data_IF_163820927137
#
_entry.id   IF_163820927137
#
_cell.length_a   1.000
_cell.length_b   1.000
_cell.length_c   1.000
_cell.angle_alpha   90.00
_cell.angle_beta   90.00
_cell.angle_gamma   90.00
#
_symmetry.space_group_name_H-M   'P 1'
#
loop_
_entity.id
_entity.type
_entity.pdbx_description
1 polymer ?
#
# COMPACT_ATOMS: atom_id res chain seq x y z
N UNK A 1 -50.29 -0.94 40.30
CA UNK A 1 -48.72 -0.81 40.83
C UNK A 1 -48.51 -1.77 40.23
N UNK A 2 -47.60 -1.89 38.72
CA UNK A 2 -46.91 -1.60 37.77
C UNK A 2 -45.70 -2.27 39.26
N UNK A 3 -45.11 -3.57 38.68
CA UNK A 3 -43.94 -3.30 37.73
C UNK A 3 -43.65 -4.39 36.84
N UNK A 4 -42.75 -4.69 35.87
CA UNK A 4 -42.73 -5.53 34.97
C UNK A 4 -41.16 -5.13 34.81
N UNK A 5 -40.09 -5.97 34.58
CA UNK A 5 -38.75 -5.79 33.81
C UNK A 5 -38.43 -7.01 33.76
N UNK A 6 -38.02 -8.32 32.93
CA UNK A 6 -37.11 -7.96 31.90
C UNK A 6 -36.05 -8.59 32.39
N UNK A 7 -35.79 -9.73 32.11
CA UNK A 7 -34.55 -10.65 31.33
C UNK A 7 -33.53 -10.03 30.20
N UNK A 8 -32.08 -9.52 29.97
CA UNK A 8 -31.31 -9.37 29.31
C UNK A 8 -30.02 -9.77 29.69
N UNK A 9 -29.73 -11.31 28.73
CA UNK A 9 -28.79 -11.46 28.38
C UNK A 9 -27.60 -10.79 27.48
N UNK A 10 -26.93 -9.89 28.22
CA UNK A 10 -25.94 -8.66 27.56
C UNK A 10 -25.20 -9.34 26.47
N UNK A 11 -25.65 -9.68 25.18
CA UNK A 11 -24.65 -9.79 24.13
C UNK A 11 -24.09 -8.66 23.77
N UNK A 12 -22.26 -8.41 24.16
CA UNK A 12 -21.53 -8.01 23.96
C UNK A 12 -21.27 -7.88 22.61
N UNK A 13 -21.89 -7.25 21.43
CA UNK A 13 -21.37 -7.40 20.24
C UNK A 13 -20.27 -6.39 20.44
N UNK A 14 -19.46 -6.47 20.37
CA UNK A 14 -18.00 -5.37 20.32
C UNK A 14 -17.85 -5.29 18.83
N UNK A 15 -18.82 -4.47 18.46
CA UNK A 15 -18.65 -3.86 17.10
C UNK A 15 -16.80 -2.94 17.07
N UNK A 16 -16.24 -3.98 16.45
CA UNK A 16 -15.01 -3.43 16.07
C UNK A 16 -15.49 -3.03 14.57
N UNK A 17 -15.70 -1.94 14.75
CA UNK A 17 -15.78 -0.54 14.18
C UNK A 17 -14.60 -1.00 12.72
N UNK A 18 -14.46 -1.83 11.71
CA UNK A 18 -13.67 -1.83 10.77
C UNK A 18 -13.71 -0.52 10.07
N UNK A 19 -13.01 0.52 10.54
CA UNK A 19 -12.53 1.47 9.93
C UNK A 19 -12.30 0.91 8.60
N UNK A 20 -13.54 1.81 7.75
CA UNK A 20 -12.94 2.06 6.42
C UNK A 20 -11.60 2.77 6.19
N UNK A 21 -10.54 1.91 6.08
CA UNK A 21 -9.20 2.30 5.84
C UNK A 21 -9.17 2.73 4.76
N UNK A 22 -9.44 4.29 4.09
CA UNK A 22 -8.67 4.29 2.54
C UNK A 22 -7.61 3.68 1.96
N UNK A 23 -7.59 2.90 1.57
CA UNK A 23 -6.01 2.84 1.39
C UNK A 23 -5.30 3.96 0.72
N UNK A 24 -4.58 4.67 1.52
CA UNK A 24 -3.35 5.31 1.05
C UNK A 24 -1.84 5.10 -0.08
N UNK A 25 -2.56 5.46 -0.78
CA UNK A 25 -1.36 5.53 -1.97
C UNK A 25 -0.19 6.67 -1.25
N UNK A 26 1.25 5.71 -1.25
CA UNK A 26 2.22 6.48 -0.45
C UNK A 26 2.94 7.82 -2.26
N UNK A 27 3.51 8.52 -1.43
CA UNK A 27 3.93 9.47 -2.54
C UNK A 27 5.79 8.71 -2.57
N UNK A 28 6.00 9.07 -3.61
CA UNK A 28 7.47 8.73 -4.45
C UNK A 28 8.42 9.25 -3.50
N UNK A 29 9.58 8.53 -3.19
CA UNK A 29 10.41 9.19 -2.60
C UNK A 29 11.49 9.70 -3.85
N UNK A 30 11.86 10.80 -3.68
CA UNK A 30 13.39 11.51 -4.37
C UNK A 30 14.82 10.77 -4.08
N UNK A 31 15.12 10.68 -5.37
CA UNK A 31 16.42 9.92 -5.70
C UNK A 31 17.22 10.53 -5.96
N UNK A 32 18.36 10.64 -4.82
CA UNK A 32 19.22 11.71 -5.45
C UNK A 32 20.12 10.89 -6.45
N UNK A 33 20.83 12.04 -7.57
CA UNK A 33 22.09 11.75 -7.99
C UNK A 33 23.31 11.04 -7.69
N UNK A 34 23.32 10.01 -7.88
CA UNK A 34 24.61 8.68 -7.36
C UNK A 34 26.25 9.58 -8.11
N UNK A 35 26.25 10.03 -9.16
CA UNK A 35 27.23 10.99 -9.63
C UNK A 35 27.63 12.05 -8.95
N UNK A 36 26.92 12.61 -8.42
CA UNK A 36 27.10 13.93 -7.39
C UNK A 36 26.72 13.73 -5.64
N UNK A 37 26.18 13.07 -5.63
CA UNK A 37 25.59 12.41 -3.83
C UNK A 37 26.95 12.19 -3.38
N UNK A 38 26.57 13.22 -1.92
CA UNK A 38 27.50 12.36 -0.60
C UNK A 38 26.88 11.30 -0.28
N UNK A 39 27.65 10.57 0.53
CA UNK A 39 27.44 9.73 1.22
C UNK A 39 26.16 9.88 2.38
N UNK A 40 25.71 10.52 3.04
CA UNK A 40 24.67 11.07 3.90
C UNK A 40 23.80 10.87 3.04
N UNK A 41 23.74 11.79 1.74
CA UNK A 41 22.53 12.04 0.86
C UNK A 41 21.94 10.20 0.34
N UNK A 42 23.23 9.71 -0.07
CA UNK A 42 22.79 7.82 -0.79
C UNK A 42 22.01 7.15 0.82
N UNK A 43 22.60 7.54 2.17
CA UNK A 43 22.14 7.12 3.00
C UNK A 43 20.40 7.43 3.44
N UNK A 44 20.40 9.21 2.97
CA UNK A 44 19.11 9.11 3.36
C UNK A 44 18.12 9.06 2.16
N UNK A 45 18.46 8.90 0.95
CA UNK A 45 17.96 8.13 0.12
C UNK A 45 17.31 6.73 0.54
N UNK A 46 18.48 5.73 0.97
CA UNK A 46 17.74 4.68 1.01
C UNK A 46 17.43 3.94 1.96
N UNK A 47 17.07 5.36 3.10
CA UNK A 47 15.96 5.52 4.08
C UNK A 47 14.71 5.84 3.74
N UNK A 48 14.64 6.81 2.96
CA UNK A 48 13.25 7.74 1.98
C UNK A 48 12.97 6.64 1.21
N UNK A 49 13.36 5.73 0.34
CA UNK A 49 12.88 4.67 -0.48
C UNK A 49 12.16 3.00 0.70
N UNK A 50 13.16 2.78 1.73
CA UNK A 50 12.76 2.01 2.58
C UNK A 50 11.59 2.37 3.04
N UNK A 51 11.39 3.37 3.50
CA UNK A 51 9.85 4.02 4.21
C UNK A 51 8.99 3.92 3.21
N UNK A 52 9.42 3.73 1.92
CA UNK A 52 8.08 4.03 0.27
C UNK A 52 7.78 2.80 0.63
N UNK A 53 8.87 1.85 0.05
CA UNK A 53 8.61 -0.15 0.04
C UNK A 53 7.45 -0.48 1.48
N UNK A 54 7.80 -0.19 2.18
CA UNK A 54 6.88 -0.18 3.49
C UNK A 54 5.50 0.51 3.63
N UNK A 55 4.69 1.43 2.93
CA UNK A 55 4.19 2.12 2.95
C UNK A 55 3.23 1.80 1.18
N UNK A 56 4.42 1.45 0.44
CA UNK A 56 3.50 0.64 -0.74
C UNK A 56 3.00 -0.92 -0.53
N UNK A 57 3.85 -1.08 0.49
CA UNK A 57 3.36 -2.49 0.88
C UNK A 57 1.92 -2.90 1.43
N UNK A 58 2.03 -1.64 2.70
CA UNK A 58 0.76 -1.07 3.65
C UNK A 58 -0.42 -0.74 2.47
N UNK A 59 0.23 -0.17 1.27
CA UNK A 59 -1.20 0.38 0.68
C UNK A 59 -1.74 -0.80 -0.31
N UNK A 60 -0.96 -1.70 -0.92
CA UNK A 60 -0.91 -3.03 -1.35
C UNK A 60 -1.82 -4.06 -0.45
N UNK A 61 -1.45 -4.46 0.55
CA UNK A 61 -2.44 -5.27 1.43
C UNK A 61 -3.51 -4.91 1.67
N UNK A 62 -3.86 -3.10 1.55
CA UNK A 62 -5.37 -2.93 1.93
C UNK A 62 -6.04 -2.86 0.96
N UNK A 63 -5.31 -2.64 -0.48
CA UNK A 63 -6.23 -3.06 -1.69
C UNK A 63 -6.76 -4.71 -1.48
N UNK A 64 -6.01 -5.72 -0.63
CA UNK A 64 -6.62 -7.19 -1.51
C UNK A 64 -7.93 -7.87 -1.22
N UNK A 65 -7.75 -7.12 -0.14
CA UNK A 65 -9.75 -7.57 0.55
C UNK A 65 -10.64 -6.95 -0.44
N UNK A 66 -10.69 -6.06 -1.48
CA UNK A 66 -11.19 -5.23 -1.97
C UNK A 66 -11.25 -5.91 -3.31
N UNK A 67 -10.03 -6.09 -3.65
CA UNK A 67 -9.88 -7.10 -4.71
C UNK A 67 -10.44 -8.08 -5.07
N UNK A 68 -10.26 -9.20 -3.47
CA UNK A 68 -10.92 -10.25 -3.64
C UNK A 68 -12.31 -10.18 -3.80
N UNK A 69 -13.11 -9.10 -2.56
CA UNK A 69 -14.49 -8.99 -2.79
C UNK A 69 -15.11 -8.77 -4.54
N UNK A 70 -13.89 -7.38 -4.90
CA UNK A 70 -14.92 -7.68 -6.34
C UNK A 70 -14.62 -8.39 -7.44
N UNK A 71 -13.02 -9.73 -7.09
CA UNK A 71 -13.46 -10.74 -7.90
C UNK A 71 -14.73 -11.86 -7.56
N UNK A 72 -15.12 -11.51 -6.52
CA UNK A 72 -16.54 -12.64 -6.00
C UNK A 72 -17.60 -12.48 -6.78
N UNK A 73 -17.57 -11.05 -6.67
CA UNK A 73 -19.14 -10.13 -7.14
C UNK A 73 -18.56 -10.32 -8.69
N UNK A 74 -17.79 -10.40 -9.65
CA UNK A 74 -17.11 -10.46 -10.63
C UNK A 74 -17.82 -12.15 -11.40
N UNK A 75 -17.55 -13.01 -10.18
CA UNK A 75 -17.75 -14.59 -10.63
C UNK A 75 -18.88 -14.96 -10.23
N UNK A 76 -19.85 -13.89 -9.48
CA UNK A 76 -21.38 -13.70 -9.23
C UNK A 76 -22.01 -13.43 -10.02
N UNK A 77 -21.69 -12.71 -10.96
CA UNK A 77 -22.36 -12.01 -12.70
C UNK A 77 -22.82 -10.76 -12.11
N UNK A 78 -22.57 -10.00 -10.89
CA UNK A 78 -23.29 -9.02 -10.91
C UNK A 78 -22.64 -7.83 -11.14
N UNK A 79 -23.97 -7.22 -11.99
CA UNK A 79 -23.62 -5.69 -12.92
C UNK A 79 -22.51 -5.13 -12.82
N UNK A 80 -21.78 -4.88 -13.45
CA UNK A 80 -20.76 -3.86 -13.34
C UNK A 80 -19.14 -4.59 -12.19
N UNK A 81 -19.51 -5.63 -11.72
CA UNK A 81 -18.46 -6.09 -11.18
C UNK A 81 -17.30 -6.33 -11.42
N UNK A 82 -17.27 -7.21 -12.71
CA UNK A 82 -15.94 -7.44 -13.87
C UNK A 82 -15.28 -5.95 -14.28
N UNK A 83 -15.94 -4.78 -14.48
CA UNK A 83 -15.27 -3.55 -14.34
C UNK A 83 -14.19 -2.92 -13.30
N UNK A 84 -15.16 -2.84 -12.15
CA UNK A 84 -14.83 -2.56 -10.93
C UNK A 84 -13.93 -3.87 -10.44
N UNK A 85 -13.80 -4.98 -10.58
CA UNK A 85 -12.71 -6.13 -10.35
C UNK A 85 -11.26 -5.39 -11.55
N UNK A 86 -11.21 -5.27 -12.81
CA UNK A 86 -10.51 -4.63 -13.41
C UNK A 86 -9.77 -3.46 -12.99
N UNK A 87 -10.26 -2.69 -12.92
CA UNK A 87 -10.13 -1.46 -12.37
C UNK A 87 -9.00 -1.05 -10.55
N UNK A 88 -9.75 -2.03 -9.73
CA UNK A 88 -8.70 -2.88 -8.86
C UNK A 88 -7.21 -3.28 -9.35
N UNK A 89 -7.63 -3.98 -10.27
CA UNK A 89 -6.32 -5.18 -10.11
C UNK A 89 -5.26 -4.05 -11.13
N UNK A 90 -5.27 -2.94 -12.00
CA UNK A 90 -4.77 -2.21 -12.14
C UNK A 90 -4.19 -0.86 -11.61
N UNK A 91 -4.63 -0.89 -10.42
CA UNK A 91 -4.38 0.09 -9.11
C UNK A 91 -3.63 -0.31 -8.39
N UNK A 92 -3.74 -1.83 -7.88
CA UNK A 92 -2.78 -3.09 -7.53
C UNK A 92 -1.63 -3.21 -8.09
N UNK A 93 -0.96 -3.55 -9.77
CA UNK A 93 -0.55 -3.64 -10.39
C UNK A 93 0.52 -2.26 -11.02
N UNK A 94 -0.40 -0.91 -10.59
CA UNK A 94 0.53 0.48 -10.63
C UNK A 94 1.17 0.41 -9.68
N UNK A 95 0.87 0.11 -8.29
CA UNK A 95 1.63 -0.15 -7.16
C UNK A 95 3.09 -0.79 -7.41
N UNK A 96 2.54 -1.86 -8.05
CA UNK A 96 3.90 -2.75 -8.03
C UNK A 96 5.39 -1.91 -9.18
N UNK A 97 4.21 -1.81 -10.10
CA UNK A 97 5.19 -0.84 -11.09
C UNK A 97 6.20 0.10 -10.70
N UNK A 98 5.42 0.73 -9.77
CA UNK A 98 5.80 1.68 -8.88
C UNK A 98 7.15 1.68 -8.04
N UNK A 99 6.71 0.12 -7.08
CA UNK A 99 7.62 -0.34 -6.72
C UNK A 99 9.42 -0.45 -7.43
N UNK A 100 8.75 -1.29 -8.35
CA UNK A 100 9.74 -1.74 -9.30
C UNK A 100 10.73 0.00 -9.78
N UNK A 101 10.19 0.67 -10.60
CA UNK A 101 11.01 1.72 -10.84
C UNK A 101 11.45 2.37 -9.68
N UNK A 102 11.61 2.51 -8.94
CA UNK A 102 12.34 3.15 -7.46
C UNK A 102 13.09 2.38 -7.31
N UNK A 103 12.67 0.71 -7.16
CA UNK A 103 13.80 0.06 -6.36
C UNK A 103 14.90 0.25 -7.49
N UNK A 104 14.65 0.25 -9.20
CA UNK A 104 15.61 0.48 -10.35
C UNK A 104 15.83 1.18 -10.34
N UNK A 105 15.77 2.61 -10.14
CA UNK A 105 16.60 3.90 -9.99
C UNK A 105 17.21 4.15 -8.83
N UNK A 106 16.98 3.36 -7.84
CA UNK A 106 18.27 3.97 -6.59
C UNK A 106 19.25 2.37 -6.68
N UNK A 107 18.89 1.66 -7.23
CA UNK A 107 20.19 1.18 -7.53
C UNK A 107 21.29 1.05 -8.63
N UNK A 108 20.35 1.93 -9.71
CA UNK A 108 21.11 2.27 -10.75
C UNK A 108 21.96 4.07 -9.75
N UNK A 109 21.93 4.31 -9.43
CA UNK A 109 22.24 5.58 -8.38
C UNK A 109 23.12 5.34 -7.43
N UNK A 110 22.85 3.99 -6.71
CA UNK A 110 24.19 3.41 -6.15
C UNK A 110 25.70 2.88 -6.90
N UNK A 111 25.52 2.42 -7.75
CA UNK A 111 26.43 2.32 -8.83
C UNK A 111 26.85 2.91 -9.37
N UNK A 112 26.44 4.32 -10.12
CA UNK A 112 26.97 5.83 -10.16
C UNK A 112 27.92 6.05 -9.03
N UNK A 113 27.05 6.39 -7.53
CA UNK A 113 27.74 6.62 -6.42
C UNK A 113 29.15 5.81 -6.32
N UNK A 114 29.08 4.73 -6.33
CA UNK A 114 30.58 3.51 -6.58
C UNK A 114 31.16 3.67 -7.24
N UNK A 115 30.91 4.26 -8.49
CA UNK A 115 32.06 4.52 -9.83
C UNK A 115 32.44 6.12 -9.86
N UNK A 116 31.67 6.95 -9.19
CA UNK A 116 32.18 8.54 -8.83
C UNK A 116 32.88 8.54 -7.23
N UNK A 117 33.20 7.64 -6.62
CA UNK A 117 33.85 7.24 -5.70
C UNK A 117 34.49 5.89 -5.45
N UNK A 118 35.14 5.66 -5.95
CA UNK A 118 36.09 4.53 -6.40
C UNK A 118 37.02 4.48 -5.24
N UNK A 119 37.33 3.61 -4.24
CA UNK A 119 38.12 3.53 -2.82
C UNK A 119 39.21 3.60 -3.01
#
# INVERSE_FOLDING_TARGET
MKNWKCVLLGLALGSAASMAEDCVIPDAPQISDGESATLEQMLATQKSVKEFQAANLAYMNCLEPQLAAAEAAAKEGVEGAVESYQKLQETYNAAVSREEDIAGKFNTEIRDYKTANPG
#
